data_IF_048445663654
#
_entry.id   IF_048445663654
#
_cell.length_a   1.000
_cell.length_b   1.000
_cell.length_c   1.000
_cell.angle_alpha   90.00
_cell.angle_beta   90.00
_cell.angle_gamma   90.00
#
_symmetry.space_group_name_H-M   'P 1'
#
loop_
_entity.id
_entity.type
_entity.pdbx_description
1 polymer ?
#
# COMPACT_ATOMS: atom_id res chain seq x y z
N UNK A 1 18.88 10.88 25.36
CA UNK A 1 18.43 9.75 25.28
C UNK A 1 17.76 9.50 24.42
N UNK A 2 17.12 10.19 23.50
CA UNK A 2 16.14 10.19 22.61
C UNK A 2 16.61 10.18 20.99
N UNK A 3 17.90 9.96 20.55
CA UNK A 3 18.35 10.13 19.17
C UNK A 3 18.55 8.38 18.83
N UNK A 4 18.79 7.88 19.50
CA UNK A 4 18.83 6.23 19.58
C UNK A 4 17.33 5.55 18.69
N UNK A 5 16.18 6.10 18.99
CA UNK A 5 15.35 5.96 18.76
C UNK A 5 14.05 5.73 17.20
N UNK A 6 15.16 7.07 16.96
CA UNK A 6 14.73 7.38 15.42
C UNK A 6 15.88 7.51 14.43
N UNK A 7 16.98 6.74 14.81
CA UNK A 7 17.78 6.16 13.93
C UNK A 7 17.38 4.39 13.62
N UNK A 8 16.74 4.25 14.56
CA UNK A 8 16.04 2.63 14.69
C UNK A 8 15.13 2.67 13.51
N UNK A 9 14.15 3.72 13.87
CA UNK A 9 12.85 3.84 13.37
C UNK A 9 12.66 3.87 11.40
N UNK A 10 14.07 5.17 11.49
CA UNK A 10 14.61 5.05 10.07
C UNK A 10 14.74 3.88 9.29
N UNK A 11 15.65 2.79 9.49
CA UNK A 11 16.54 1.86 8.45
C UNK A 11 15.30 0.42 8.88
N UNK A 12 13.88 0.46 10.13
CA UNK A 12 13.49 -0.41 9.47
C UNK A 12 12.09 -0.36 8.85
N UNK A 13 11.63 1.19 8.44
CA UNK A 13 10.88 1.55 7.22
C UNK A 13 12.05 1.76 6.42
N UNK A 14 12.78 1.75 6.26
CA UNK A 14 13.47 1.34 5.42
C UNK A 14 13.22 0.39 4.20
N UNK A 15 13.48 -0.85 5.29
CA UNK A 15 13.87 -2.29 4.62
C UNK A 15 12.39 -2.49 4.63
N UNK A 16 11.64 -2.33 4.95
CA UNK A 16 10.27 -2.97 5.37
C UNK A 16 9.67 -2.44 3.58
N UNK A 17 10.00 -1.21 4.00
CA UNK A 17 9.37 -0.54 2.44
C UNK A 17 10.34 -0.64 1.41
N UNK A 18 11.62 -1.48 1.50
CA UNK A 18 11.99 -1.66 0.33
C UNK A 18 11.80 -3.35 -0.36
N UNK A 19 11.50 -4.55 0.88
CA UNK A 19 10.44 -5.32 0.42
C UNK A 19 9.47 -5.70 -0.25
N UNK A 20 8.48 -4.24 0.60
CA UNK A 20 7.26 -4.62 0.30
C UNK A 20 7.65 -3.82 -1.50
N UNK A 21 8.27 -3.03 -1.69
CA UNK A 21 8.47 -2.66 -3.23
C UNK A 21 9.06 -3.54 -4.26
N UNK A 22 10.13 -4.26 -3.66
CA UNK A 22 10.84 -5.67 -4.22
C UNK A 22 9.42 -6.52 -4.48
N UNK A 23 8.76 -6.91 -3.80
CA UNK A 23 7.20 -7.50 -4.30
C UNK A 23 6.54 -6.55 -5.44
N UNK A 24 6.36 -5.17 -5.01
CA UNK A 24 5.61 -4.78 -5.89
C UNK A 24 6.25 -4.27 -7.47
N UNK A 25 7.79 -4.43 -7.87
CA UNK A 25 8.63 -4.87 -9.47
C UNK A 25 8.13 -5.85 -9.64
N UNK A 26 8.04 -7.14 -9.03
CA UNK A 26 7.90 -8.36 -9.47
C UNK A 26 6.18 -8.95 -9.78
N UNK A 27 5.28 -7.91 -8.91
CA UNK A 27 3.99 -8.46 -9.35
C UNK A 27 3.35 -8.41 -11.31
N UNK A 28 2.92 -9.67 -11.45
CA UNK A 28 2.54 -9.40 -12.65
C UNK A 28 1.20 -8.84 -13.61
N UNK A 29 0.60 -7.89 -12.33
CA UNK A 29 -0.02 -6.73 -12.39
C UNK A 29 0.46 -5.88 -12.76
N UNK A 30 1.68 -5.55 -12.10
CA UNK A 30 2.58 -4.42 -12.82
C UNK A 30 2.74 -3.84 -14.04
N UNK A 31 2.71 -5.03 -15.10
CA UNK A 31 2.42 -4.62 -16.70
C UNK A 31 2.02 -3.72 -16.74
N UNK A 32 2.55 -3.05 -17.41
CA UNK A 32 1.82 -1.64 -18.16
C UNK A 32 0.65 -2.00 -18.91
N UNK A 33 1.18 -3.43 -19.58
CA UNK A 33 0.40 -3.84 -20.68
C UNK A 33 -1.03 -4.27 -20.48
N UNK A 34 -0.61 -5.01 -18.95
CA UNK A 34 -1.93 -5.35 -18.03
C UNK A 34 -2.95 -4.25 -17.76
N UNK A 35 -2.76 -3.18 -17.32
CA UNK A 35 -3.47 -2.35 -16.68
C UNK A 35 -4.06 -1.33 -18.10
N UNK A 36 -3.01 -1.08 -19.26
CA UNK A 36 -3.46 -0.83 -20.26
C UNK A 36 -4.68 -1.70 -21.13
N UNK A 37 -4.87 -2.89 -20.95
CA UNK A 37 -5.98 -3.69 -21.37
C UNK A 37 -6.95 -3.57 -20.40
N UNK A 38 -6.67 -3.27 -19.28
CA UNK A 38 -8.06 -2.74 -18.36
C UNK A 38 -8.48 -1.42 -18.34
N UNK A 39 -7.82 -0.43 -19.44
CA UNK A 39 -8.43 0.55 -19.45
C UNK A 39 -7.78 1.71 -19.27
N UNK A 40 -6.53 1.68 -18.34
CA UNK A 40 -5.72 2.56 -17.69
C UNK A 40 -4.88 3.26 -18.91
N UNK A 41 -4.83 5.01 -18.67
CA UNK A 41 -3.73 5.50 -19.84
C UNK A 41 -2.48 5.38 -19.20
N UNK A 42 -2.03 4.34 -20.54
CA UNK A 42 -0.58 3.77 -20.47
C UNK A 42 0.79 5.16 -20.30
N UNK A 43 0.74 6.21 -20.68
CA UNK A 43 1.77 7.41 -20.48
C UNK A 43 1.54 7.84 -18.86
N UNK A 44 0.18 8.09 -18.43
CA UNK A 44 -0.04 8.10 -16.86
C UNK A 44 0.74 7.27 -16.31
N UNK A 45 0.32 6.08 -16.31
CA UNK A 45 0.88 4.75 -15.55
C UNK A 45 2.27 4.87 -15.59
N UNK A 46 2.58 4.52 -16.88
CA UNK A 46 4.25 4.42 -17.11
C UNK A 46 4.96 5.85 -16.18
N UNK A 47 4.43 7.24 -16.14
CA UNK A 47 4.80 8.03 -15.71
C UNK A 47 5.27 7.82 -14.00
N UNK A 48 3.81 7.40 -13.32
CA UNK A 48 4.07 6.43 -12.03
C UNK A 48 4.68 5.63 -11.30
N UNK A 49 4.71 4.78 -12.33
CA UNK A 49 5.74 3.20 -12.28
C UNK A 49 7.05 4.17 -12.29
N UNK A 50 7.64 5.26 -13.00
CA UNK A 50 9.11 5.71 -13.24
C UNK A 50 9.26 6.03 -11.88
N UNK A 51 8.26 7.08 -11.03
CA UNK A 51 8.35 7.70 -10.11
C UNK A 51 8.41 6.78 -8.89
N UNK A 52 7.88 5.44 -8.90
CA UNK A 52 8.09 4.33 -7.82
C UNK A 52 9.62 3.98 -7.94
N UNK A 53 9.58 3.36 -9.13
CA UNK A 53 11.05 2.74 -9.41
C UNK A 53 12.08 3.59 -8.49
N UNK A 54 11.94 5.22 -8.86
CA UNK A 54 13.25 5.89 -8.32
C UNK A 54 13.33 5.86 -7.00
N UNK A 55 12.35 6.00 -6.25
CA UNK A 55 12.05 6.22 -4.84
C UNK A 55 12.68 4.85 -4.58
N UNK A 56 12.67 3.47 -5.05
CA UNK A 56 12.88 2.41 -4.46
C UNK A 56 14.54 2.03 -4.81
N UNK A 57 14.81 2.66 -6.00
CA UNK A 57 16.36 2.14 -6.60
C UNK A 57 17.17 3.01 -6.18
N UNK A 58 16.70 4.58 -5.84
CA UNK A 58 17.46 5.99 -5.73
C UNK A 58 17.63 6.39 -4.18
N UNK A 59 16.41 6.30 -4.16
CA UNK A 59 16.07 7.46 -2.93
C UNK A 59 16.18 6.68 -1.83
N UNK A 60 15.80 5.51 -1.32
CA UNK A 60 15.57 4.51 -0.20
C UNK A 60 16.81 4.13 -0.10
N UNK A 61 17.50 3.64 -0.93
CA UNK A 61 18.95 3.13 -0.32
C UNK A 61 20.04 5.04 0.07
N UNK A 62 19.41 5.93 -0.60
CA UNK A 62 20.28 7.67 -0.08
C UNK A 62 19.80 7.48 1.16
N UNK A 63 18.74 7.38 1.37
CA UNK A 63 18.19 7.75 2.81
C UNK A 63 18.46 6.24 3.90
N UNK A 64 19.09 5.53 3.68
CA UNK A 64 19.86 3.97 4.06
C UNK A 64 21.49 4.87 4.76
N UNK A 65 21.63 6.17 3.57
CA UNK A 65 23.08 6.33 4.02
C UNK A 65 22.99 7.74 4.63
N UNK A 66 21.87 8.38 4.99
CA UNK A 66 22.03 9.29 5.46
C UNK A 66 21.72 10.35 4.67
N UNK A 67 22.24 10.26 3.09
CA UNK A 67 22.32 11.59 2.08
C UNK A 67 20.34 12.36 2.11
N UNK A 68 19.30 11.50 1.89
CA UNK A 68 18.18 11.79 2.32
C UNK A 68 17.29 11.96 3.27
N UNK A 69 16.74 12.64 3.76
CA UNK A 69 15.64 12.21 4.52
C UNK A 69 14.36 12.21 4.42
N UNK A 70 13.84 10.48 4.34
CA UNK A 70 12.99 9.61 4.33
C UNK A 70 11.64 10.66 4.21
N UNK A 71 11.64 10.54 5.58
CA UNK A 71 10.46 11.54 5.98
C UNK A 71 10.05 13.10 5.67
N UNK A 72 10.89 13.91 5.43
CA UNK A 72 10.69 14.73 4.54
C UNK A 72 10.34 14.45 3.07
N UNK A 73 10.72 13.24 2.10
CA UNK A 73 10.98 13.21 1.03
C UNK A 73 9.44 12.64 0.98
N UNK A 74 9.04 11.45 1.54
CA UNK A 74 7.25 11.41 1.68
C UNK A 74 6.48 11.78 2.03
N UNK A 75 6.56 12.73 2.92
CA UNK A 75 5.56 14.28 3.45
C UNK A 75 5.41 15.18 2.56
N UNK A 76 6.50 15.49 1.38
CA UNK A 76 5.97 16.48 0.22
C UNK A 76 5.17 16.20 -0.53
N UNK A 77 4.06 17.16 0.04
CA UNK A 77 2.70 16.91 -1.14
C UNK A 77 2.82 16.91 -2.47
N UNK A 78 4.33 17.56 -2.94
CA UNK A 78 4.43 17.39 -4.45
C UNK A 78 5.43 16.22 -4.90
N UNK A 79 5.55 15.38 -3.74
CA UNK A 79 6.70 14.21 -3.86
C UNK A 79 5.99 12.94 -4.22
N UNK A 80 7.14 12.23 -4.56
CA UNK A 80 6.84 10.47 -4.89
C UNK A 80 5.79 9.93 -4.24
N UNK A 81 5.57 9.91 -2.73
CA UNK A 81 4.49 9.54 -2.42
C UNK A 81 3.33 9.59 -3.01
N UNK A 82 2.39 10.58 -3.53
CA UNK A 82 1.75 11.08 -4.07
C UNK A 82 1.66 10.00 -5.63
N UNK A 83 2.47 9.88 -6.10
CA UNK A 83 2.56 9.24 -7.17
C UNK A 83 2.77 7.32 -7.02
N UNK A 84 2.90 7.36 -6.05
CA UNK A 84 2.82 5.77 -5.23
C UNK A 84 1.80 5.27 -5.47
N UNK A 85 0.65 6.58 -4.29
CA UNK A 85 -0.49 6.20 -4.00
C UNK A 85 -1.67 6.40 -5.48
N UNK A 86 -0.96 7.18 -6.36
CA UNK A 86 -1.75 7.16 -7.69
C UNK A 86 -1.52 5.50 -8.28
N UNK A 87 -0.71 4.99 -8.40
CA UNK A 87 -0.07 3.79 -9.19
C UNK A 87 -0.68 2.80 -8.12
N UNK A 88 -0.69 2.85 -7.23
CA UNK A 88 -1.03 1.55 -6.24
C UNK A 88 -2.49 1.72 -6.34
N UNK A 89 -3.75 2.60 -6.50
CA UNK A 89 -5.19 2.52 -6.58
C UNK A 89 -5.49 1.74 -7.79
N UNK A 90 -4.85 1.92 -8.98
CA UNK A 90 -5.25 1.79 -10.88
C UNK A 90 -4.20 -0.05 -10.42
N UNK A 91 -3.74 -0.65 -9.78
CA UNK A 91 -2.77 -1.70 -9.41
C UNK A 91 -4.49 -2.67 -8.08
N UNK A 92 -4.72 -2.08 -7.48
CA UNK A 92 -5.65 -2.32 -6.43
C UNK A 92 -6.89 -3.21 -7.51
N UNK A 93 -7.30 -2.07 -8.28
CA UNK A 93 -8.63 -1.79 -9.14
C UNK A 93 -8.44 -2.86 -9.99
N UNK A 94 -7.22 -2.96 -10.81
CA UNK A 94 -6.81 -4.24 -11.40
C UNK A 94 -6.70 -5.58 -10.89
N UNK A 95 -6.33 -5.66 -9.65
CA UNK A 95 -6.55 -7.03 -9.57
C UNK A 95 -8.16 -7.24 -8.82
N UNK A 96 -9.04 -6.39 -8.68
CA UNK A 96 -10.46 -6.85 -8.22
C UNK A 96 -11.55 -6.92 -9.30
N UNK A 97 -11.23 -6.39 -10.54
CA UNK A 97 -11.75 -6.46 -11.81
C UNK A 97 -10.94 -7.95 -12.75
N UNK A 98 -9.69 -8.23 -11.96
CA UNK A 98 -9.17 -9.50 -12.62
C UNK A 98 -9.73 -10.82 -11.86
N UNK A 99 -10.43 -10.49 -10.72
CA UNK A 99 -10.96 -11.58 -9.73
C UNK A 99 -12.17 -11.24 -9.75
N UNK A 100 -13.15 -10.53 -10.35
CA UNK A 100 -14.68 -10.28 -9.93
C UNK A 100 -15.34 -11.22 -8.42
N UNK A 101 -15.26 -12.27 -8.83
CA UNK A 101 -15.93 -13.73 -8.14
C UNK A 101 -15.49 -13.56 -6.42
N UNK A 102 -14.21 -13.05 -6.44
CA UNK A 102 -13.91 -13.04 -5.06
C UNK A 102 -14.34 -11.64 -4.03
N UNK A 103 -14.54 -10.50 -4.77
CA UNK A 103 -15.11 -9.36 -4.91
C UNK A 103 -16.99 -8.77 -4.46
N UNK A 104 -17.15 -9.30 -5.85
CA UNK A 104 -18.77 -8.87 -5.72
C UNK A 104 -19.79 -9.97 -5.04
N UNK A 105 -19.20 -10.84 -3.90
CA UNK A 105 -20.61 -11.27 -3.05
C UNK A 105 -20.36 -9.78 -1.99
N UNK A 106 -19.24 -9.15 -1.70
CA UNK A 106 -19.22 -7.65 -0.74
C UNK A 106 -19.60 -6.39 -1.22
N UNK A 107 -20.28 -6.35 -2.53
CA UNK A 107 -20.12 -5.19 -2.93
C UNK A 107 -21.79 -4.75 -3.06
N UNK A 108 -22.55 -4.55 -2.46
CA UNK A 108 -24.25 -4.40 -2.78
C UNK A 108 -24.49 -3.18 -3.52
N UNK A 109 -23.55 -1.81 -3.28
CA UNK A 109 -24.46 -0.79 -4.01
C UNK A 109 -23.88 -0.50 -4.92
N UNK A 110 -23.00 -1.32 -5.63
CA UNK A 110 -22.66 -1.04 -7.20
C UNK A 110 -23.24 -2.38 -8.32
N UNK A 111 -23.48 -2.03 -9.32
CA UNK A 111 -23.91 -3.33 -10.28
C UNK A 111 -23.10 -4.02 -11.00
N UNK A 112 -21.62 -3.66 -10.21
CA UNK A 112 -20.56 -4.22 -11.15
C UNK A 112 -19.72 -3.90 -10.63
N UNK A 113 -18.07 -4.63 -10.52
CA UNK A 113 -17.03 -4.19 -10.41
C UNK A 113 -16.44 -3.46 -10.79
N UNK A 114 -16.57 -2.81 -11.99
CA UNK A 114 -16.06 -1.29 -12.82
C UNK A 114 -16.69 -0.47 -12.00
N UNK A 115 -17.81 -0.40 -11.69
CA UNK A 115 -18.39 0.67 -11.28
C UNK A 115 -17.60 1.04 -9.45
N UNK A 116 -17.88 0.33 -8.84
CA UNK A 116 -17.08 -0.12 -7.87
C UNK A 116 -15.60 0.35 -7.50
N UNK A 117 -14.97 -0.30 -8.76
CA UNK A 117 -13.63 0.33 -8.28
C UNK A 117 -13.37 1.66 -8.59
N UNK A 118 -14.57 1.93 -9.87
CA UNK A 118 -14.07 3.73 -10.43
C UNK A 118 -15.07 4.60 -9.13
N UNK A 119 -15.34 4.10 -8.29
CA UNK A 119 -16.09 5.10 -7.23
C UNK A 119 -15.21 5.08 -6.29
N UNK A 120 -15.04 3.87 -5.76
CA UNK A 120 -14.58 3.57 -4.15
C UNK A 120 -12.55 2.94 -4.41
N UNK A 121 -12.22 2.50 -5.44
CA UNK A 121 -10.78 2.39 -5.25
C UNK A 121 -10.09 2.90 -5.96
N UNK A 122 -10.55 3.64 -7.32
CA UNK A 122 -9.69 4.39 -7.81
C UNK A 122 -9.59 5.73 -7.66
N UNK A 123 -10.48 6.77 -7.29
CA UNK A 123 -10.45 7.67 -6.73
C UNK A 123 -9.44 8.54 -5.66
N UNK A 124 -8.56 9.57 -5.66
CA UNK A 124 -7.42 10.02 -4.55
C UNK A 124 -8.19 10.44 -3.76
N UNK A 125 -8.11 10.54 -2.07
CA UNK A 125 -8.78 10.77 -0.78
C UNK A 125 -10.06 9.59 -0.68
N UNK A 126 -10.54 8.56 -1.00
CA UNK A 126 -11.19 8.19 -0.59
C UNK A 126 -10.49 6.88 0.48
N UNK A 127 -11.18 6.50 1.74
CA UNK A 127 -10.62 5.63 2.54
C UNK A 127 -10.56 4.32 1.96
N UNK A 128 -9.38 3.42 1.99
CA UNK A 128 -8.77 2.47 1.81
C UNK A 128 -9.62 1.37 3.07
N UNK A 129 -10.54 0.35 2.63
CA UNK A 129 -11.12 0.08 3.65
C UNK A 129 -10.52 -2.01 2.85
N UNK A 130 -11.52 -2.59 3.94
CA UNK A 130 -10.85 -4.13 3.84
C UNK A 130 -11.25 -4.46 2.84
N UNK A 131 -11.81 -4.31 1.39
CA UNK A 131 -11.36 -4.60 0.27
C UNK A 131 -10.44 -4.68 -0.55
N UNK A 132 -9.94 -3.19 -0.43
CA UNK A 132 -8.85 -2.91 -0.94
C UNK A 132 -7.67 -3.44 -0.42
N UNK A 133 -7.74 -3.62 1.32
CA UNK A 133 -6.86 -4.12 1.69
C UNK A 133 -6.41 -5.51 1.58
N UNK A 134 -7.44 -6.40 0.83
CA UNK A 134 -7.43 -7.86 0.53
C UNK A 134 -6.80 -7.77 -0.81
N UNK A 135 -7.29 -6.92 -1.60
CA UNK A 135 -6.91 -7.00 -3.28
C UNK A 135 -5.51 -6.53 -3.19
N UNK A 136 -4.94 -5.65 -2.68
CA UNK A 136 -3.68 -4.95 -2.51
C UNK A 136 -2.67 -6.01 -1.72
N UNK A 137 -2.96 -6.56 -0.66
CA UNK A 137 -2.02 -7.78 -0.02
C UNK A 137 -1.97 -8.85 -1.22
N UNK A 138 -2.89 -9.62 -1.75
CA UNK A 138 -3.39 -10.55 -2.44
C UNK A 138 -2.10 -9.92 -3.81
N UNK A 139 -2.35 -8.86 -4.59
CA UNK A 139 -1.68 -8.86 -5.54
C UNK A 139 -0.28 -8.59 -5.39
N UNK A 140 0.10 -8.03 -4.15
CA UNK A 140 1.70 -8.13 -3.69
C UNK A 140 2.13 -9.44 -2.85
N UNK A 141 1.63 -10.55 -2.77
CA UNK A 141 2.31 -11.40 -1.99
C UNK A 141 2.42 -11.13 -0.68
N UNK A 142 2.19 -10.21 -0.12
CA UNK A 142 2.85 -9.41 1.76
C UNK A 142 1.23 -9.73 2.41
N UNK A 143 1.71 -10.38 3.92
CA UNK A 143 0.29 -10.20 4.58
C UNK A 143 0.64 -8.73 5.60
N UNK A 144 -0.42 -8.25 5.98
CA UNK A 144 -0.85 -7.40 6.92
C UNK A 144 -1.59 -7.59 7.72
N UNK A 145 -1.50 -7.77 8.79
CA UNK A 145 -1.85 -7.46 10.36
C UNK A 145 -2.49 -6.33 10.94
N UNK A 146 -3.74 -5.88 10.77
CA UNK A 146 -4.56 -4.85 11.13
C UNK A 146 -4.96 -5.39 12.95
N UNK A 147 -4.27 -4.30 13.42
CA UNK A 147 -4.33 -4.30 15.16
C UNK A 147 -5.71 -3.22 15.32
N UNK A 148 -7.16 -3.82 15.69
CA UNK A 148 -8.04 -3.31 15.81
C UNK A 148 -8.29 -2.51 17.21
N UNK A 149 -8.53 -0.89 17.33
CA UNK A 149 -8.50 -0.20 18.47
C UNK A 149 -9.84 0.48 18.66
N UNK A 150 -10.60 -0.05 18.69
CA UNK A 150 -12.11 0.24 18.41
C UNK A 150 -12.61 0.89 19.55
N UNK A 151 -11.73 0.51 20.90
CA UNK A 151 -12.27 1.13 22.25
C UNK A 151 -13.38 0.29 22.87
N UNK A 152 -13.85 -0.36 22.64
CA UNK A 152 -15.07 -1.27 23.20
C UNK A 152 -14.53 -2.46 24.22
N UNK A 153 -13.20 -2.80 24.38
CA UNK A 153 -12.97 -3.83 25.39
C UNK A 153 -10.98 -3.47 25.31
N UNK A 154 -10.60 -2.84 26.67
CA UNK A 154 -9.61 -2.53 26.63
C UNK A 154 -8.45 -3.73 27.44
N UNK A 155 -9.14 -5.00 27.38
CA UNK A 155 -8.38 -6.49 27.84
C UNK A 155 -8.37 -7.37 26.26
N UNK A 156 -9.35 -6.55 25.22
CA UNK A 156 -8.75 -7.78 24.29
C UNK A 156 -8.60 -6.87 22.66
N UNK A 157 -7.36 -6.80 22.33
CA UNK A 157 -7.38 -6.49 21.20
C UNK A 157 -7.19 -7.40 20.10
N UNK A 158 -8.47 -6.78 18.74
CA UNK A 158 -8.69 -7.75 18.17
C UNK A 158 -7.35 -7.40 16.60
N UNK A 159 -7.12 -8.74 16.10
CA UNK A 159 -6.21 -8.67 14.93
C UNK A 159 -6.92 -9.42 13.91
N UNK A 160 -7.10 -8.76 12.84
CA UNK A 160 -7.26 -9.34 11.37
C UNK A 160 -6.23 -9.55 10.49
N UNK A 161 -5.79 -10.39 10.07
CA UNK A 161 -4.86 -10.76 8.91
C UNK A 161 -4.92 -10.98 7.40
N UNK A 162 -4.87 -10.41 6.59
CA UNK A 162 -4.92 -9.97 5.15
C UNK A 162 -3.70 -10.35 4.13
N UNK A 163 -4.10 -10.82 3.52
CA UNK A 163 -2.98 -11.49 2.39
C UNK A 163 -1.61 -12.78 3.19
N UNK A 164 -1.56 -13.07 2.25
CA UNK A 164 -0.10 -14.39 2.32
C UNK A 164 1.05 -14.07 1.89
N UNK A 165 2.05 -14.38 2.44
CA UNK A 165 3.98 -14.13 1.82
C UNK A 165 4.55 -13.47 2.91
N UNK A 166 6.13 -14.18 2.53
CA UNK A 166 7.07 -14.02 3.34
C UNK A 166 7.43 -12.58 4.21
N UNK A 167 6.42 -11.54 3.56
CA UNK A 167 6.61 -10.00 4.05
C UNK A 167 5.70 -10.19 4.56
N UNK A 168 5.41 -9.42 6.04
CA UNK A 168 4.62 -9.30 7.25
C UNK A 168 4.84 -7.70 7.68
N UNK A 169 3.49 -7.50 7.94
CA UNK A 169 3.72 -5.80 8.71
C UNK A 169 2.26 -5.76 9.19
N UNK A 170 2.71 -5.14 10.50
CA UNK A 170 1.48 -4.83 11.58
C UNK A 170 1.45 -3.21 11.55
N UNK A 171 -0.10 -2.97 11.17
CA UNK A 171 -0.61 -2.02 11.13
C UNK A 171 -1.71 -1.83 12.54
N UNK A 172 -1.81 -0.71 13.28
CA UNK A 172 -2.31 -0.61 14.33
C UNK A 172 -3.57 0.60 13.29
N UNK A 173 -4.75 -0.08 13.55
CA UNK A 173 -6.27 0.74 13.19
C UNK A 173 -6.96 1.63 14.16
N UNK A 174 -7.01 2.99 14.08
CA UNK A 174 -7.98 3.55 15.40
C UNK A 174 -9.00 4.14 13.88
N UNK A 175 -9.99 4.61 14.45
CA UNK A 175 -11.07 5.52 13.08
C UNK A 175 -10.49 6.37 12.69
N UNK A 176 -10.78 6.21 11.22
CA UNK A 176 -9.78 7.13 10.31
C UNK A 176 -8.84 7.47 9.84
N UNK A 177 -8.05 6.45 10.72
CA UNK A 177 -5.82 6.33 10.75
C UNK A 177 -5.70 4.78 11.10
N UNK A 178 -4.66 4.83 10.39
CA UNK A 178 -3.54 3.95 10.11
C UNK A 178 -2.12 4.01 10.64
N UNK A 179 -1.47 3.54 11.79
CA UNK A 179 0.25 3.54 12.38
C UNK A 179 0.46 2.45 11.76
N UNK A 180 1.78 2.37 11.65
CA UNK A 180 2.64 1.32 11.43
C UNK A 180 3.25 0.76 12.68
N UNK A 181 3.05 -0.60 13.36
CA UNK A 181 3.75 -1.03 14.15
C UNK A 181 5.17 -1.79 14.26
N UNK A 182 6.06 -1.32 14.86
CA UNK A 182 6.77 -2.12 15.20
C UNK A 182 7.07 -3.26 16.44
N UNK A 183 8.08 -4.42 15.80
CA UNK A 183 8.24 -5.10 17.25
C UNK A 183 9.22 -4.44 18.05
N UNK A 184 8.85 -4.61 19.17
CA UNK A 184 10.30 -4.30 20.19
C UNK A 184 11.32 -5.06 20.46
N UNK A 185 12.43 -4.43 20.07
CA UNK A 185 13.49 -5.73 20.42
C UNK A 185 13.50 -5.51 21.84
#
# INVERSE_FOLDING_TARGET
MAQSDDETKVKYTSGLLLLILASLVTCPLQSLKTLTTLGYDEFTMEGFQEELVELLEIQIPKASTGEVDLHVLLNDPHGCSQACTWYCRPLCSAYMKSNPDQFMPFIEAHPDIDSFCKAEVEPSFRECEQLQIIALTSAFGIKVNVVYLDGHDAEKVTTHSFGEGALEMTMLYRPGHYDLLYKKE
#
